data_IF_392192688844
#
_entry.id   IF_392192688844
#
_cell.length_a   1.000
_cell.length_b   1.000
_cell.length_c   1.000
_cell.angle_alpha   90.00
_cell.angle_beta   90.00
_cell.angle_gamma   90.00
#
_symmetry.space_group_name_H-M   'P 1'
#
loop_
_entity.id
_entity.type
_entity.pdbx_description
1 polymer ?
#
# COMPACT_ATOMS: atom_id res chain seq x y z
N UNK A 1 -9.61 -24.70 20.66
CA UNK A 1 -9.61 -22.95 20.50
C UNK A 1 -8.62 -23.05 20.14
N UNK A 2 -7.53 -22.87 20.71
CA UNK A 2 -6.22 -22.14 20.32
C UNK A 2 -5.68 -22.89 19.12
N UNK A 3 -5.54 -24.58 18.75
CA UNK A 3 -5.69 -24.59 17.26
C UNK A 3 -6.22 -24.44 16.12
N UNK A 4 -7.43 -23.89 16.98
CA UNK A 4 -8.97 -23.35 15.54
C UNK A 4 -8.77 -22.13 14.95
N UNK A 5 -8.27 -20.86 16.24
CA UNK A 5 -8.05 -20.23 16.08
C UNK A 5 -6.84 -19.84 15.07
N UNK A 6 -5.18 -20.85 15.13
CA UNK A 6 -4.54 -20.36 14.42
C UNK A 6 -4.50 -21.02 13.32
N UNK A 7 -5.75 -22.10 13.18
CA UNK A 7 -5.48 -22.40 11.71
C UNK A 7 -6.48 -21.21 10.78
N UNK A 8 -7.46 -20.38 11.34
CA UNK A 8 -7.79 -19.14 10.61
C UNK A 8 -7.29 -18.53 10.25
N UNK A 9 -6.15 -17.91 11.10
CA UNK A 9 -5.06 -17.38 10.83
C UNK A 9 -4.12 -17.74 10.11
N UNK A 10 -3.42 -19.21 10.02
CA UNK A 10 -3.05 -19.80 9.29
C UNK A 10 -3.69 -19.30 7.73
N UNK A 11 -4.34 -19.25 7.30
CA UNK A 11 -5.10 -19.26 5.88
C UNK A 11 -4.75 -17.94 5.30
N UNK A 12 -5.00 -17.37 6.10
CA UNK A 12 -4.33 -15.75 5.60
C UNK A 12 -3.19 -15.44 5.27
N UNK A 13 -2.04 -16.58 6.52
CA UNK A 13 -0.86 -15.96 6.26
C UNK A 13 -0.59 -16.94 4.73
N UNK A 14 -1.50 -18.09 4.44
CA UNK A 14 -0.45 -18.65 3.26
C UNK A 14 -1.54 -17.73 2.17
N UNK A 15 -2.55 -17.03 2.05
CA UNK A 15 -3.03 -16.21 1.03
C UNK A 15 -1.84 -15.46 0.61
N UNK A 16 -1.35 -14.60 1.97
CA UNK A 16 -0.20 -13.84 1.71
C UNK A 16 0.69 -13.82 0.92
N UNK A 17 1.58 -15.43 1.08
CA UNK A 17 2.32 -15.70 0.58
C UNK A 17 2.51 -15.98 -1.09
N UNK A 18 0.83 -16.51 -1.52
CA UNK A 18 0.95 -17.22 -2.46
C UNK A 18 0.40 -15.59 -3.41
N UNK A 19 0.00 -14.87 -3.07
CA UNK A 19 -0.06 -13.27 -3.79
C UNK A 19 1.00 -12.75 -4.02
N UNK A 20 1.83 -12.85 -2.90
CA UNK A 20 3.59 -12.57 -2.88
C UNK A 20 4.33 -13.07 -3.91
N UNK A 21 4.03 -14.22 -3.93
CA UNK A 21 4.90 -15.30 -4.99
C UNK A 21 4.19 -14.86 -6.34
N UNK A 22 2.73 -14.97 -6.57
CA UNK A 22 2.53 -15.20 -7.55
C UNK A 22 2.76 -13.28 -8.50
N UNK A 23 2.69 -12.47 -7.42
CA UNK A 23 3.03 -11.32 -7.99
C UNK A 23 4.61 -11.11 -8.51
N UNK A 24 5.69 -11.38 -7.08
CA UNK A 24 7.56 -11.74 -7.90
C UNK A 24 7.32 -12.36 -9.19
N UNK A 25 6.68 -13.63 -9.22
CA UNK A 25 6.73 -14.92 -10.30
C UNK A 25 6.30 -13.87 -11.32
N UNK A 26 5.49 -13.16 -11.24
CA UNK A 26 4.87 -12.42 -12.80
C UNK A 26 5.84 -11.24 -12.81
N UNK A 27 6.69 -10.48 -12.11
CA UNK A 27 7.94 -9.73 -12.55
C UNK A 27 9.07 -10.29 -12.54
N UNK A 28 9.28 -11.32 -12.35
CA UNK A 28 10.68 -12.77 -13.01
C UNK A 28 10.27 -13.18 -13.99
N UNK A 29 9.52 -13.32 -14.24
CA UNK A 29 9.01 -13.82 -15.51
C UNK A 29 9.36 -12.92 -17.31
N UNK A 30 8.67 -11.91 -16.78
CA UNK A 30 8.65 -9.91 -17.46
C UNK A 30 10.26 -9.92 -17.63
N UNK A 31 10.84 -9.94 -16.23
CA UNK A 31 12.39 -10.03 -16.45
C UNK A 31 12.92 -10.86 -17.29
N UNK A 32 12.73 -12.51 -17.17
CA UNK A 32 13.75 -12.91 -17.97
C UNK A 32 13.42 -13.11 -19.18
N UNK A 33 12.15 -13.39 -19.74
CA UNK A 33 11.27 -13.40 -21.26
C UNK A 33 11.06 -11.97 -22.26
N UNK A 34 11.26 -10.60 -21.25
CA UNK A 34 11.20 -9.41 -22.22
C UNK A 34 11.75 -9.13 -22.83
N UNK A 35 12.21 -8.63 -24.16
CA UNK A 35 12.91 -8.12 -25.31
C UNK A 35 13.62 -6.72 -24.61
N UNK A 36 14.90 -6.60 -24.41
CA UNK A 36 15.57 -5.69 -23.75
C UNK A 36 16.18 -5.07 -25.14
N UNK A 37 15.38 -3.58 -25.03
CA UNK A 37 16.04 -3.11 -26.36
C UNK A 37 16.16 -1.16 -25.38
N UNK A 38 16.74 -1.02 -24.29
CA UNK A 38 16.94 0.44 -24.16
C UNK A 38 17.97 1.24 -24.54
N UNK A 39 17.06 2.17 -24.71
CA UNK A 39 17.87 3.38 -25.74
C UNK A 39 17.68 4.55 -24.67
N UNK A 40 18.31 5.92 -24.78
CA UNK A 40 18.44 7.14 -23.61
C UNK A 40 17.17 7.73 -23.69
N UNK A 41 16.40 7.50 -25.11
CA UNK A 41 15.13 8.49 -24.84
C UNK A 41 14.20 7.78 -24.44
N UNK A 42 14.22 6.25 -24.73
CA UNK A 42 13.43 5.03 -23.59
C UNK A 42 13.26 5.38 -22.04
N UNK A 43 14.55 5.46 -21.30
CA UNK A 43 15.23 5.66 -20.50
C UNK A 43 15.28 7.08 -19.70
N UNK A 44 14.85 8.23 -20.63
CA UNK A 44 14.71 9.52 -20.06
C UNK A 44 13.16 9.91 -19.62
N UNK A 45 13.10 10.64 -18.97
CA UNK A 45 11.52 11.24 -17.99
C UNK A 45 10.96 11.28 -19.24
N UNK A 46 9.78 11.66 -18.83
CA UNK A 46 8.95 11.48 -20.28
C UNK A 46 7.90 13.03 -19.81
N UNK A 47 8.29 14.09 -20.63
CA UNK A 47 8.00 15.20 -20.76
C UNK A 47 7.36 15.25 -22.30
N UNK A 48 6.82 14.98 -23.33
CA UNK A 48 6.22 15.10 -24.12
C UNK A 48 7.45 15.22 -25.26
N UNK A 49 8.72 14.35 -25.23
CA UNK A 49 9.66 14.49 -26.39
C UNK A 49 10.44 15.79 -25.82
N UNK A 50 10.43 16.23 -24.84
CA UNK A 50 10.85 17.60 -24.29
C UNK A 50 12.33 17.01 -23.28
N UNK A 51 13.28 17.54 -22.88
CA UNK A 51 14.15 17.43 -22.19
C UNK A 51 13.35 17.75 -20.60
N UNK A 52 13.16 17.20 -19.66
CA UNK A 52 13.07 17.50 -18.12
C UNK A 52 13.17 18.58 -17.84
N UNK A 53 12.50 19.96 -18.27
CA UNK A 53 12.21 21.16 -17.67
C UNK A 53 12.26 21.17 -16.25
N UNK A 54 13.82 21.38 -16.02
CA UNK A 54 13.95 22.01 -14.43
C UNK A 54 13.86 21.04 -13.47
N UNK A 55 14.27 21.68 -12.16
CA UNK A 55 14.55 21.43 -10.91
C UNK A 55 13.56 20.32 -10.36
N UNK A 56 13.89 19.05 -9.92
CA UNK A 56 12.32 18.59 -9.02
C UNK A 56 12.27 18.68 -7.81
N UNK A 57 12.86 19.52 -7.09
CA UNK A 57 13.19 20.46 -5.83
C UNK A 57 11.73 21.42 -5.87
N UNK A 58 10.80 20.71 -6.18
CA UNK A 58 9.26 22.23 -5.82
C UNK A 58 8.60 21.66 -4.49
N UNK A 59 8.45 22.75 -3.91
CA UNK A 59 7.67 22.38 -2.60
C UNK A 59 6.80 21.77 -2.77
N UNK A 60 6.34 20.61 -2.42
CA UNK A 60 5.07 19.88 -2.36
C UNK A 60 4.05 20.64 -1.45
N UNK A 61 2.35 20.67 -2.00
CA UNK A 61 2.20 21.53 -0.75
C UNK A 61 1.46 20.87 0.22
N UNK A 62 1.40 21.99 1.21
CA UNK A 62 1.07 21.42 2.75
C UNK A 62 -0.59 20.92 2.73
N UNK A 63 -1.29 20.62 2.02
CA UNK A 63 -2.51 19.98 2.00
C UNK A 63 -2.27 18.23 2.27
N UNK A 64 -1.40 18.08 1.52
CA UNK A 64 -0.95 16.55 1.54
C UNK A 64 -0.60 16.52 3.19
N UNK A 65 -0.22 16.62 3.81
CA UNK A 65 0.40 17.28 5.21
C UNK A 65 -1.00 17.09 5.77
N UNK A 66 -1.61 17.91 6.06
CA UNK A 66 -2.53 18.06 6.58
C UNK A 66 -4.04 17.21 6.60
N UNK A 67 -3.69 16.47 5.56
CA UNK A 67 -5.21 15.23 5.00
C UNK A 67 -3.70 13.99 5.91
N UNK A 68 -2.31 13.90 5.88
CA UNK A 68 -2.25 12.43 6.52
C UNK A 68 -1.97 13.01 7.79
N UNK A 69 -1.92 14.07 8.58
CA UNK A 69 -1.82 14.35 9.96
C UNK A 69 -3.64 14.14 10.22
N UNK A 70 -4.63 14.62 10.00
CA UNK A 70 -6.15 14.06 10.07
C UNK A 70 -6.83 12.59 9.63
N UNK A 71 -5.80 12.18 8.96
CA UNK A 71 -6.21 10.66 8.80
C UNK A 71 -5.50 9.92 10.07
N UNK A 72 -4.15 10.44 10.47
CA UNK A 72 -3.78 9.75 11.65
C UNK A 72 -4.39 9.38 12.87
N UNK A 73 -5.09 10.99 13.00
CA UNK A 73 -5.69 11.34 14.48
C UNK A 73 -7.27 10.45 14.10
N UNK A 74 -7.56 10.50 13.10
CA UNK A 74 -9.21 9.71 13.04
C UNK A 74 -9.17 8.29 13.13
N UNK A 75 -7.93 7.78 12.44
CA UNK A 75 -7.44 6.36 12.63
C UNK A 75 -7.49 6.00 14.09
N UNK A 76 -6.91 7.18 14.69
CA UNK A 76 -6.51 6.82 16.33
C UNK A 76 -8.07 6.72 17.00
N UNK A 77 -8.74 7.82 16.66
CA UNK A 77 -10.11 8.05 17.33
C UNK A 77 -10.59 6.90 16.78
N UNK A 78 -11.49 6.32 15.95
CA UNK A 78 -11.69 5.29 15.49
C UNK A 78 -11.42 4.04 16.44
N UNK A 79 -9.84 3.68 16.23
CA UNK A 79 -9.44 2.89 17.20
C UNK A 79 -9.96 2.80 18.85
N UNK A 80 -9.74 3.78 19.47
CA UNK A 80 -11.00 3.99 20.71
C UNK A 80 -12.53 3.91 20.40
N UNK A 81 -12.82 3.90 19.39
CA UNK A 81 -14.15 3.90 19.36
C UNK A 81 -15.19 2.62 18.84
N UNK A 82 -13.89 1.99 18.16
CA UNK A 82 -14.23 0.36 18.23
C UNK A 82 -14.69 -0.53 19.17
N UNK A 83 -13.90 -0.52 20.71
CA UNK A 83 -14.58 -1.64 21.96
C UNK A 83 -15.60 -0.79 22.22
N UNK A 84 -15.91 0.89 22.21
CA UNK A 84 -17.36 1.00 22.76
C UNK A 84 -18.20 0.96 21.61
N UNK A 85 -17.92 0.54 20.32
CA UNK A 85 -18.96 0.22 19.67
C UNK A 85 -19.82 -1.26 19.41
N UNK A 86 -18.16 -2.17 19.73
CA UNK A 86 -18.53 -3.42 20.23
C UNK A 86 -19.23 -3.78 21.54
N UNK A 87 -19.18 -3.07 22.50
CA UNK A 87 -19.92 -3.45 23.77
C UNK A 87 -20.95 -2.82 24.21
N UNK A 88 -21.87 -1.59 23.42
CA UNK A 88 -22.65 -0.78 23.28
C UNK A 88 -23.99 -1.10 23.89
N UNK A 89 -24.20 -2.69 23.34
CA UNK A 89 -25.49 -3.31 24.27
C UNK A 89 -24.95 -3.88 25.23
N UNK A 90 -23.99 -3.96 25.83
CA UNK A 90 -23.46 -4.29 27.18
C UNK A 90 -23.32 -3.65 28.40
N UNK A 91 -23.03 -2.14 28.08
CA UNK A 91 -22.92 -0.79 28.59
C UNK A 91 -24.12 0.24 29.21
N UNK A 92 -24.24 -0.48 29.83
CA UNK A 92 -25.64 0.40 30.53
C UNK A 92 -27.00 -0.06 30.46
N UNK A 93 -28.44 0.05 31.36
CA UNK A 93 -29.56 -0.45 30.98
C UNK A 93 -30.22 -0.22 29.53
#
# INVERSE_FOLDING_TARGET
>A
MLIDFLKDYLSIIIFIFVALGLSLGFIVLNFLFSPKNPDPEKLSAYECGFEAFSDSRMEFDVRFYLVAILFIIFDLEIAFLFPWAISLGNLGP
#
